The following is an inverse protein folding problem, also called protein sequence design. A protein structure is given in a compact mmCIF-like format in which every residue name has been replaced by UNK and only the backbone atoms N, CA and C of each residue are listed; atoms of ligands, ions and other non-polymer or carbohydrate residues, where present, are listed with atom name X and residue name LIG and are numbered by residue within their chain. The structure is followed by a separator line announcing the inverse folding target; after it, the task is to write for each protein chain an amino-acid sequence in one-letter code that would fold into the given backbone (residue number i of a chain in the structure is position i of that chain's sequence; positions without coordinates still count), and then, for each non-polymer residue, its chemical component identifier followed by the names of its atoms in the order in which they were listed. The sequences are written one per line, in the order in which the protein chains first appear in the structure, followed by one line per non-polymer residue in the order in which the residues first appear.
data_IF_844464765812
#
_entry.id   IF_844464765812
#
_cell.length_a   1.000
_cell.length_b   1.000
_cell.length_c   1.000
_cell.angle_alpha   90.00
_cell.angle_beta   90.00
_cell.angle_gamma   90.00
#
_symmetry.space_group_name_H-M   'P 1'
#
loop_
_entity.id
_entity.type
_entity.pdbx_description
1 polymer ?
#
# COMPACT_ATOMS: atom_id res chain seq x y z
N UNK A 1 -33.94 8.64 -9.82
CA UNK A 1 -33.16 8.34 -10.57
C UNK A 1 -32.51 6.70 -10.46
N UNK A 2 -32.92 6.40 -11.65
CA UNK A 2 -32.45 4.89 -12.33
C UNK A 2 -31.15 4.69 -12.80
N UNK A 3 -30.52 4.75 -12.41
CA UNK A 3 -28.88 4.26 -12.84
C UNK A 3 -28.83 3.35 -13.74
N UNK A 4 -28.61 3.71 -14.71
CA UNK A 4 -28.57 2.28 -15.35
C UNK A 4 -27.12 1.85 -15.41
N UNK A 5 -26.89 0.56 -15.30
CA UNK A 5 -26.18 -0.40 -15.11
C UNK A 5 -25.38 -0.32 -16.36
N UNK A 6 -24.34 -0.25 -16.83
CA UNK A 6 -23.15 -0.10 -17.71
C UNK A 6 -22.57 -1.61 -17.73
N UNK A 7 -22.25 -2.56 -18.66
CA UNK A 7 -21.25 -3.24 -18.87
C UNK A 7 -19.95 -2.55 -19.41
N UNK A 8 -18.92 -2.52 -18.85
CA UNK A 8 -17.73 -2.00 -19.05
C UNK A 8 -16.49 -3.28 -19.03
N UNK A 9 -15.75 -3.05 -19.81
CA UNK A 9 -13.64 -4.13 -20.17
C UNK A 9 -13.46 -3.86 -18.75
N UNK A 10 -13.13 -5.16 -18.16
CA UNK A 10 -12.25 -5.58 -16.69
C UNK A 10 -11.23 -5.37 -16.90
N UNK A 11 -10.65 -5.52 -18.12
CA UNK A 11 -9.43 -5.31 -18.28
C UNK A 11 -8.21 -4.33 -17.81
N UNK A 12 -6.92 -4.71 -17.22
CA UNK A 12 -6.30 -3.75 -16.22
C UNK A 12 -7.25 -3.37 -14.85
N UNK A 13 -8.59 -3.43 -15.18
CA UNK A 13 -9.35 -2.92 -14.17
C UNK A 13 -9.35 -4.11 -12.54
N UNK A 14 -9.52 -5.48 -13.02
CA UNK A 14 -9.22 -7.05 -12.56
C UNK A 14 -8.23 -7.92 -13.13
N UNK A 15 -7.81 -8.93 -12.42
CA UNK A 15 -7.21 -9.93 -13.14
C UNK A 15 -7.83 -10.74 -13.58
N UNK A 16 -7.33 -11.30 -14.60
CA UNK A 16 -7.85 -12.65 -15.66
C UNK A 16 -7.95 -14.12 -14.60
N UNK A 17 -7.00 -14.17 -13.61
CA UNK A 17 -6.80 -15.87 -13.12
C UNK A 17 -6.87 -15.17 -11.50
N UNK A 18 -7.98 -16.10 -10.88
CA UNK A 18 -8.45 -15.42 -9.49
C UNK A 18 -7.00 -15.78 -8.51
N UNK A 19 -5.71 -16.39 -9.00
CA UNK A 19 -4.95 -16.36 -8.06
C UNK A 19 -3.74 -15.14 -8.38
N UNK A 20 -4.20 -13.99 -9.39
CA UNK A 20 -3.34 -13.40 -9.43
C UNK A 20 -3.50 -12.36 -8.35
N UNK A 21 -2.06 -11.71 -8.56
CA UNK A 21 -2.23 -10.31 -7.25
C UNK A 21 -2.56 -9.40 -7.85
N UNK A 22 -3.69 -8.66 -6.95
CA UNK A 22 -4.02 -7.28 -7.51
C UNK A 22 -4.50 -5.88 -6.23
N UNK A 23 -4.16 -4.80 -6.28
CA UNK A 23 -4.89 -4.07 -5.69
C UNK A 23 -5.48 -2.82 -6.09
N UNK A 24 -6.54 -2.00 -5.75
CA UNK A 24 -7.29 -0.98 -6.01
C UNK A 24 -7.83 0.30 -5.09
N UNK A 25 -7.71 1.09 -5.42
CA UNK A 25 -8.20 2.25 -4.87
C UNK A 25 -8.83 3.02 -5.19
N UNK A 26 -9.89 3.85 -5.13
CA UNK A 26 -10.89 5.07 -5.52
C UNK A 26 -10.68 6.15 -4.74
N UNK A 27 -10.47 7.22 -5.96
CA UNK A 27 -10.04 8.48 -5.70
C UNK A 27 -11.20 9.60 -6.82
N UNK A 28 -12.10 9.04 -6.64
CA UNK A 28 -13.11 9.96 -7.64
C UNK A 28 -13.31 9.48 -8.65
N UNK A 29 -12.05 8.33 -9.46
CA UNK A 29 -11.63 7.06 -10.25
C UNK A 29 -10.62 5.98 -9.93
N UNK A 30 -10.49 5.06 -10.09
CA UNK A 30 -10.51 3.93 -10.11
C UNK A 30 -8.71 3.88 -10.46
N UNK A 31 -8.32 3.56 -9.67
CA UNK A 31 -6.82 3.17 -9.86
C UNK A 31 -6.40 1.76 -9.59
N UNK A 32 -5.74 1.18 -10.24
CA UNK A 32 -5.79 -0.37 -10.20
C UNK A 32 -4.10 -0.55 -10.40
N UNK A 33 -3.48 -1.87 -9.39
CA UNK A 33 -2.21 -2.09 -10.07
C UNK A 33 -2.67 -3.67 -10.01
N UNK A 34 -2.59 -4.37 -11.26
CA UNK A 34 -2.99 -5.50 -12.00
C UNK A 34 -2.15 -6.25 -13.21
N UNK A 35 -2.71 -7.43 -12.99
CA UNK A 35 -1.97 -8.06 -14.67
C UNK A 35 -2.73 -7.13 -15.24
N UNK A 36 -2.52 -7.02 -17.06
CA UNK A 36 -3.01 -6.37 -17.92
C UNK A 36 -3.41 -6.64 -18.66
N UNK A 37 -2.14 -8.24 -19.50
CA UNK A 37 -2.76 -9.44 -20.19
C UNK A 37 -3.12 -10.55 -19.91
N UNK A 38 -3.96 -11.43 -20.74
CA UNK A 38 -4.33 -12.91 -20.47
C UNK A 38 -3.21 -14.09 -19.61
N UNK A 39 -2.20 -13.46 -20.57
CA UNK A 39 -1.15 -14.72 -20.02
C UNK A 39 -0.33 -14.61 -18.33
N UNK A 40 -0.78 -13.27 -17.97
CA UNK A 40 -0.29 -12.44 -16.38
C UNK A 40 1.40 -12.18 -16.56
N UNK A 41 1.80 -12.18 -18.02
CA UNK A 41 3.33 -11.60 -18.16
C UNK A 41 3.17 -9.98 -17.99
N UNK A 42 2.12 -9.42 -18.48
CA UNK A 42 2.60 -7.71 -18.25
C UNK A 42 1.65 -7.74 -17.27
N UNK A 43 1.79 -6.11 -16.40
CA UNK A 43 1.92 -5.57 -15.12
C UNK A 43 1.33 -4.32 -15.61
N UNK A 44 0.76 -3.43 -15.04
CA UNK A 44 -0.17 -2.39 -15.01
C UNK A 44 -0.13 -1.64 -13.82
N UNK A 45 0.11 -0.44 -13.35
CA UNK A 45 -0.43 0.45 -12.46
C UNK A 45 -0.84 1.50 -13.25
N UNK A 46 -1.97 1.56 -13.37
CA UNK A 46 -2.95 2.26 -14.13
C UNK A 46 -4.14 2.99 -13.70
N UNK A 47 -4.71 4.37 -14.28
CA UNK A 47 -6.02 4.85 -14.00
C UNK A 47 -6.88 4.50 -14.80
N UNK A 48 -7.80 3.21 -14.16
CA UNK A 48 -8.09 2.18 -14.82
C UNK A 48 -9.98 2.63 -15.26
N UNK A 49 -10.15 4.13 -15.37
CA UNK A 49 -11.44 4.76 -14.99
C UNK A 49 -11.15 5.24 -16.93
N UNK A 50 -12.72 5.27 -17.96
CA UNK A 50 -12.66 5.85 -19.11
C UNK A 50 -12.22 4.75 -20.12
N UNK A 51 -11.99 5.21 -21.74
CA UNK A 51 -11.66 4.23 -22.60
C UNK A 51 -9.95 3.66 -22.31
N UNK A 52 -9.39 2.55 -22.57
CA UNK A 52 -8.50 1.44 -22.61
C UNK A 52 -7.57 2.77 -23.18
N UNK A 53 -7.75 3.22 -24.73
CA UNK A 53 -6.96 4.18 -24.95
C UNK A 53 -6.05 5.01 -24.43
N UNK A 54 -7.22 5.75 -23.52
CA UNK A 54 -6.73 7.47 -22.57
C UNK A 54 -6.37 7.13 -21.14
N UNK A 55 -6.26 5.56 -21.40
CA UNK A 55 -5.35 5.15 -20.01
C UNK A 55 -4.01 5.27 -19.69
N UNK A 56 -4.09 6.37 -18.67
CA UNK A 56 -2.51 5.85 -18.19
C UNK A 56 -2.23 5.28 -17.33
N UNK A 57 -1.12 4.56 -17.62
CA UNK A 57 -0.21 3.97 -16.54
C UNK A 57 1.09 3.51 -16.95
N UNK A 58 1.65 2.73 -16.02
CA UNK A 58 3.23 2.25 -15.94
C UNK A 58 3.68 2.10 -17.64
N UNK A 59 5.04 2.49 -17.58
CA UNK A 59 5.92 2.05 -18.87
C UNK A 59 6.21 0.64 -18.73
N UNK A 60 6.01 -0.19 -20.05
CA UNK A 60 6.38 -1.29 -20.57
C UNK A 60 7.88 -1.78 -20.23
N UNK A 61 7.86 -1.56 -19.27
CA UNK A 61 9.49 -2.00 -18.79
C UNK A 61 10.06 -2.73 -17.62
N UNK A 62 11.01 -3.32 -17.51
CA UNK A 62 11.05 -4.04 -16.16
C UNK A 62 12.01 -2.85 -15.26
N UNK A 63 12.51 -1.98 -15.34
CA UNK A 63 13.40 -0.81 -14.60
C UNK A 63 11.58 0.33 -13.58
N UNK A 64 10.45 -0.30 -14.44
CA UNK A 64 9.11 0.55 -13.67
C UNK A 64 8.65 -0.94 -13.20
N UNK A 65 8.35 -2.01 -13.64
CA UNK A 65 7.77 -2.97 -12.49
C UNK A 65 8.39 -4.21 -13.27
N UNK A 66 9.13 -5.42 -12.18
CA UNK A 66 9.96 -6.39 -12.78
C UNK A 66 9.09 -7.78 -11.80
N UNK A 67 8.27 -8.35 -12.16
CA UNK A 67 7.49 -9.05 -11.92
C UNK A 67 6.90 -9.33 -10.74
N UNK A 68 6.03 -7.85 -10.31
CA UNK A 68 5.56 -7.58 -8.98
C UNK A 68 4.32 -8.33 -8.73
N UNK A 69 4.33 -8.61 -7.37
CA UNK A 69 3.37 -8.93 -6.80
C UNK A 69 2.46 -7.81 -5.71
N UNK A 70 1.27 -7.67 -6.43
CA UNK A 70 0.58 -6.62 -5.98
C UNK A 70 0.01 -6.30 -4.22
N UNK A 71 0.11 -5.90 -3.75
CA UNK A 71 -0.14 -6.24 -2.20
C UNK A 71 -1.12 -5.55 -1.54
N UNK A 72 -1.41 -3.97 -1.63
CA UNK A 72 -2.00 -2.79 -1.16
C UNK A 72 -2.11 -1.58 -2.07
N UNK A 73 -3.04 -0.68 -1.78
CA UNK A 73 -2.65 0.57 -2.30
C UNK A 73 -3.52 1.79 -1.19
N UNK A 74 -3.17 2.99 -1.27
CA UNK A 74 -3.72 3.68 -0.49
C UNK A 74 -3.83 5.36 -1.55
N UNK A 75 -4.61 5.96 -0.90
CA UNK A 75 -4.66 7.24 -1.41
C UNK A 75 -5.38 8.35 -0.21
N UNK A 76 -3.66 9.16 -0.39
CA UNK A 76 -3.60 10.07 0.75
C UNK A 76 -4.11 11.30 0.13
N UNK A 77 -5.07 12.19 0.47
CA UNK A 77 -5.37 13.43 0.23
C UNK A 77 -4.81 14.34 1.24
N UNK A 78 -4.16 15.67 0.19
CA UNK A 78 -3.80 16.73 1.14
C UNK A 78 -4.31 17.00 1.98
N UNK A 79 -3.99 17.55 2.93
CA UNK A 79 -4.85 18.65 3.60
C UNK A 79 -5.10 20.11 3.34
N UNK A 80 -6.26 20.28 2.81
CA UNK A 80 -6.77 21.59 1.99
C UNK A 80 -6.28 22.91 3.24
N UNK A 81 -6.36 22.64 4.34
CA UNK A 81 -6.49 23.84 4.84
C UNK A 81 -5.14 24.27 5.73
N UNK A 82 -3.82 22.79 5.07
CA UNK A 82 -2.65 23.13 5.79
C UNK A 82 -1.92 22.43 4.50
N UNK A 83 -2.23 23.55 3.42
CA UNK A 83 -1.70 22.65 2.06
C UNK A 83 -0.94 23.67 1.83
N UNK A 84 -0.64 25.12 1.79
CA UNK A 84 -0.11 26.39 1.61
C UNK A 84 0.99 26.14 0.25
N UNK A 85 1.72 24.74 0.04
CA UNK A 85 2.26 24.79 -1.11
C UNK A 85 1.35 24.62 -2.47
N UNK A 86 0.19 23.75 -2.13
CA UNK A 86 -0.43 23.46 -3.29
C UNK A 86 -0.27 22.56 -3.99
N UNK A 87 -0.07 21.27 -2.49
CA UNK A 87 0.85 19.78 -3.32
C UNK A 87 -0.22 18.99 -3.52
N UNK A 88 -0.33 18.17 -4.57
CA UNK A 88 -1.29 17.28 -4.85
C UNK A 88 -1.72 15.91 -4.31
N UNK A 89 -2.94 15.61 -4.06
CA UNK A 89 -3.14 14.10 -3.79
C UNK A 89 -2.71 12.94 -4.50
N UNK A 90 -1.97 12.04 -3.87
CA UNK A 90 -1.24 11.12 -3.65
C UNK A 90 -1.62 9.51 -4.00
N UNK A 91 -1.19 8.74 -4.79
CA UNK A 91 -1.56 7.40 -4.96
C UNK A 91 -0.15 6.60 -4.51
N UNK A 92 -0.45 5.74 -3.44
CA UNK A 92 0.41 4.92 -2.97
C UNK A 92 0.36 3.78 -3.57
N UNK A 93 1.63 2.45 -3.83
CA UNK A 93 0.76 0.92 -4.06
C UNK A 93 2.00 0.07 -3.45
N UNK A 94 2.16 -0.71 -3.07
CA UNK A 94 2.81 -1.93 -2.32
C UNK A 94 2.80 -3.07 -2.39
N UNK A 95 4.10 -3.30 -3.46
CA UNK A 95 4.61 -5.00 -4.12
C UNK A 95 5.56 -5.55 -3.80
N UNK A 96 5.55 -6.62 -4.00
CA UNK A 96 7.08 -7.24 -4.00
C UNK A 96 6.96 -7.44 -5.17
N UNK A 97 8.28 -7.06 -5.56
CA UNK A 97 8.98 -7.31 -6.97
C UNK A 97 10.83 -7.98 -7.12
N UNK A 98 10.90 -8.62 -8.04
CA UNK A 98 12.27 -8.90 -8.50
C UNK A 98 12.64 -7.84 -8.77
N UNK A 99 14.17 -7.25 -7.27
CA UNK A 99 14.90 -6.70 -7.57
C UNK A 99 16.14 -7.11 -8.97
N UNK A 100 16.48 -5.68 -9.56
CA UNK A 100 17.19 -5.73 -10.53
C UNK A 100 18.13 -4.98 -10.12
N UNK A 101 18.99 -3.88 -9.35
CA UNK A 101 19.64 -3.51 -8.35
C UNK A 101 21.12 -4.13 -7.80
N UNK A 102 20.39 -5.66 -7.75
CA UNK A 102 21.23 -7.14 -7.19
C UNK A 102 21.22 -7.47 -8.59
N UNK A 103 22.80 -7.39 -8.88
CA UNK A 103 23.29 -8.52 -10.02
C UNK A 103 23.51 -9.82 -9.16
N UNK A 104 22.68 -11.24 -8.94
CA UNK A 104 22.91 -12.14 -8.25
C UNK A 104 22.33 -13.14 -9.06
N UNK A 105 23.13 -14.09 -9.29
CA UNK A 105 22.25 -15.47 -9.80
C UNK A 105 20.71 -15.86 -9.61
N UNK A 106 20.83 -15.82 -8.13
CA UNK A 106 19.13 -15.56 -7.47
C UNK A 106 18.34 -14.91 -7.61
N UNK A 107 17.43 -14.76 -8.17
CA UNK A 107 16.54 -13.47 -8.24
C UNK A 107 16.07 -13.11 -6.74
N UNK A 108 16.38 -12.07 -6.15
CA UNK A 108 15.82 -11.41 -5.02
C UNK A 108 14.78 -10.53 -5.04
N UNK A 109 13.78 -11.00 -4.43
CA UNK A 109 12.30 -9.91 -3.70
C UNK A 109 12.46 -8.95 -3.18
N UNK A 110 11.94 -7.56 -3.53
CA UNK A 110 12.11 -6.65 -2.88
C UNK A 110 10.88 -6.29 -2.30
N UNK A 111 10.34 -5.76 -1.24
CA UNK A 111 9.42 -4.96 -1.27
C UNK A 111 9.35 -3.37 -1.25
N UNK A 112 8.69 -3.10 -1.92
CA UNK A 112 8.64 -1.41 -3.16
C UNK A 112 7.38 -0.59 -2.45
N UNK A 113 7.42 0.56 -2.41
CA UNK A 113 6.17 1.52 -2.56
C UNK A 113 6.79 2.20 -3.40
N UNK A 114 5.45 2.04 -4.08
CA UNK A 114 5.61 3.52 -5.44
C UNK A 114 4.43 4.34 -5.13
N UNK A 115 4.80 5.48 -5.74
CA UNK A 115 3.93 6.92 -6.03
C UNK A 115 3.40 7.26 -6.74
N UNK A 116 2.11 8.00 -7.38
CA UNK A 116 1.81 9.06 -8.06
C UNK A 116 1.03 9.77 -7.76
N UNK A 117 1.04 10.75 -8.69
CA UNK A 117 0.23 12.11 -8.32
C UNK A 117 -1.45 11.98 -9.13
N UNK A 118 -2.43 12.15 -8.38
CA UNK A 118 -3.96 12.58 -9.02
C UNK A 118 -3.95 13.05 -10.21
N UNK A 119 -3.50 14.15 -10.17
CA UNK A 119 -3.59 15.09 -11.33
C UNK A 119 -2.57 15.17 -12.67
N UNK A 120 -1.59 13.78 -12.59
CA UNK A 120 -0.70 13.50 -13.78
C UNK A 120 -1.63 13.02 -14.53
N UNK A 121 -1.32 13.19 -16.21
CA UNK A 121 -2.37 13.23 -17.35
C UNK A 121 -1.51 12.71 -18.13
N UNK A 122 -0.05 12.18 -18.25
CA UNK A 122 1.09 11.55 -19.33
C UNK A 122 2.02 13.47 -19.74
N UNK A 123 2.83 13.03 -20.26
CA UNK A 123 3.35 13.93 -20.94
C UNK A 123 3.10 13.49 -22.94
N UNK A 124 3.58 15.36 -23.28
CA UNK A 124 3.44 15.45 -24.54
C UNK A 124 3.50 14.62 -25.64
N UNK A 125 5.01 14.58 -25.83
CA UNK A 125 5.34 13.86 -26.49
C UNK A 125 6.38 12.66 -25.57
N UNK A 126 6.97 12.78 -24.83
CA UNK A 126 7.58 11.71 -23.41
C UNK A 126 6.93 11.00 -22.77
N UNK A 127 6.90 9.60 -22.76
CA UNK A 127 5.47 9.17 -21.83
C UNK A 127 4.01 9.62 -22.24
N UNK A 128 4.12 9.48 -23.20
CA UNK A 128 2.48 9.96 -24.02
C UNK A 128 1.43 8.66 -23.04
N UNK A 129 0.53 8.64 -22.36
CA UNK A 129 -0.51 8.28 -21.59
C UNK A 129 0.00 7.42 -20.76
N UNK A 130 1.36 7.93 -20.17
CA UNK A 130 2.03 7.00 -19.07
C UNK A 130 2.19 7.96 -17.79
N UNK A 131 2.84 7.53 -16.80
CA UNK A 131 3.26 8.44 -15.52
C UNK A 131 3.84 9.34 -15.78
N UNK A 132 4.05 10.50 -15.52
CA UNK A 132 5.09 11.16 -15.21
C UNK A 132 5.51 11.22 -14.21
N UNK A 133 4.59 10.83 -12.86
CA UNK A 133 4.95 11.28 -11.40
C UNK A 133 5.32 9.73 -10.82
N UNK A 134 5.62 8.83 -11.58
CA UNK A 134 5.95 7.34 -10.85
C UNK A 134 7.20 7.55 -10.15
N UNK A 135 7.61 6.99 -9.02
CA UNK A 135 8.25 6.94 -8.38
C UNK A 135 8.55 5.48 -7.73
N UNK A 136 9.26 4.78 -7.07
CA UNK A 136 9.19 3.66 -6.48
C UNK A 136 10.72 3.49 -5.60
N UNK A 137 10.55 3.12 -4.35
CA UNK A 137 11.47 3.24 -3.52
C UNK A 137 11.36 1.59 -2.80
N UNK A 138 12.34 1.30 -2.19
CA UNK A 138 12.63 0.08 -1.11
C UNK A 138 11.97 -0.06 0.07
N UNK A 139 11.10 -0.75 0.61
CA UNK A 139 10.71 -0.66 2.00
C UNK A 139 11.45 -1.80 2.71
N UNK A 140 12.45 -1.80 3.90
CA UNK A 140 13.34 -2.62 4.39
C UNK A 140 12.91 -2.95 6.19
N UNK A 141 11.96 -4.17 5.88
CA UNK A 141 11.83 -4.54 7.31
C UNK A 141 12.86 -5.36 7.41
N UNK A 142 14.36 -5.09 8.66
CA UNK A 142 15.33 -5.73 9.27
C UNK A 142 15.36 -5.97 10.49
N UNK A 143 15.92 -6.70 11.54
CA UNK A 143 15.99 -7.08 12.61
C UNK A 143 17.60 -6.65 12.71
N UNK A 144 18.16 -5.56 12.91
CA UNK A 144 19.35 -5.54 12.78
C UNK A 144 20.27 -6.30 13.86
N UNK A 145 20.01 -6.35 14.85
CA UNK A 145 20.90 -8.02 16.07
C UNK A 145 20.55 -8.71 15.33
N UNK A 146 19.54 -9.35 15.13
CA UNK A 146 19.76 -10.36 14.20
C UNK A 146 20.33 -10.97 13.09
N UNK A 147 20.05 -9.86 12.04
CA UNK A 147 20.76 -9.66 10.40
C UNK A 147 19.92 -10.02 9.69
N UNK A 148 18.35 -10.58 10.28
CA UNK A 148 16.86 -11.50 9.46
C UNK A 148 16.32 -9.95 8.95
N UNK A 149 16.07 -10.22 7.54
CA UNK A 149 15.41 -9.56 6.57
C UNK A 149 14.05 -10.11 6.45
N UNK A 150 12.96 -9.24 6.29
CA UNK A 150 12.47 -10.02 5.86
C UNK A 150 11.55 -9.09 4.29
N UNK A 151 11.67 -9.83 2.85
CA UNK A 151 11.95 -9.17 1.85
C UNK A 151 10.45 -9.41 1.01
N UNK A 152 9.62 -10.32 1.63
CA UNK A 152 8.16 -10.52 0.67
C UNK A 152 7.40 -9.76 1.70
N UNK A 153 6.13 -9.09 1.17
CA UNK A 153 5.44 -8.35 1.92
C UNK A 153 4.30 -9.12 1.45
N UNK A 154 3.52 -9.31 2.25
CA UNK A 154 2.00 -9.69 2.39
C UNK A 154 0.68 -9.37 2.78
N UNK A 155 1.02 -8.18 3.70
CA UNK A 155 -0.42 -7.19 3.77
C UNK A 155 -0.28 -5.83 3.93
N UNK A 156 -0.86 -4.96 3.57
CA UNK A 156 -0.34 -3.65 4.19
C UNK A 156 -1.58 -2.88 4.60
N UNK A 157 -1.81 -2.47 5.88
CA UNK A 157 -2.80 -1.59 6.43
C UNK A 157 -2.28 -0.18 6.31
N UNK A 158 -3.28 0.69 5.72
CA UNK A 158 -2.69 2.11 6.42
C UNK A 158 -3.66 2.54 7.36
N UNK A 159 -3.17 3.71 8.15
CA UNK A 159 -3.74 4.41 9.42
C UNK A 159 -2.81 5.76 9.76
N UNK A 160 -4.20 6.85 9.22
CA UNK A 160 -3.51 7.81 10.14
C UNK A 160 -3.25 8.01 11.85
N UNK A 161 -1.98 8.38 12.56
CA UNK A 161 -2.38 8.48 13.45
C UNK A 161 -2.91 9.48 14.57
N UNK A 162 -2.80 11.04 13.56
CA UNK A 162 -3.29 12.01 14.12
C UNK A 162 -5.01 11.68 12.99
N UNK A 163 -6.00 11.56 13.97
CA UNK A 163 -6.96 11.94 12.66
C UNK A 163 -7.37 13.20 12.06
N UNK A 164 -7.16 13.26 11.07
CA UNK A 164 -7.46 14.20 10.22
C UNK A 164 -5.89 15.40 9.87
N UNK A 165 -5.20 14.66 10.08
CA UNK A 165 -3.94 14.85 9.14
C UNK A 165 -2.89 14.02 8.73
N UNK A 166 -3.47 14.19 7.41
CA UNK A 166 -2.62 12.90 6.39
C UNK A 166 -1.26 12.78 7.16
N UNK A 167 -0.60 14.03 6.91
CA UNK A 167 1.01 14.09 7.32
C UNK A 167 1.67 12.80 8.53
N UNK A 168 0.54 12.60 9.38
CA UNK A 168 0.31 11.42 10.18
C UNK A 168 0.00 10.23 9.79
N UNK A 169 0.34 9.58 8.69
CA UNK A 169 -0.39 8.61 7.79
C UNK A 169 1.09 7.30 7.96
N UNK A 170 0.25 6.32 8.36
CA UNK A 170 1.59 5.37 8.69
C UNK A 170 0.93 3.93 8.09
N UNK A 171 1.67 3.67 7.21
CA UNK A 171 1.76 2.13 6.45
C UNK A 171 2.36 1.32 7.35
N UNK A 172 1.15 0.26 7.38
CA UNK A 172 1.71 -0.93 8.78
C UNK A 172 2.08 -2.46 8.00
N UNK A 173 2.83 -3.10 7.46
CA UNK A 173 3.05 -4.07 6.64
C UNK A 173 3.27 -5.45 7.61
N UNK A 174 2.80 -6.26 7.06
CA UNK A 174 3.02 -7.89 7.22
C UNK A 174 4.36 -8.08 6.30
N UNK A 175 5.38 -8.92 6.63
CA UNK A 175 6.51 -9.31 5.87
C UNK A 175 6.82 -10.74 6.62
N UNK A 176 7.22 -11.74 5.36
CA UNK A 176 7.87 -12.81 5.21
C UNK A 176 9.21 -12.70 4.70
N UNK A 177 9.74 -13.93 4.62
CA UNK A 177 11.35 -14.30 4.23
C UNK A 177 10.93 -15.13 3.27
N UNK A 178 11.56 -14.48 1.74
CA UNK A 178 12.09 -15.76 0.86
C UNK A 178 12.29 -16.80 0.53
N UNK A 179 13.35 -16.95 1.61
CA UNK A 179 14.68 -17.75 1.93
C UNK A 179 14.68 -18.82 2.86
N UNK A 180 13.25 -18.67 3.35
CA UNK A 180 12.79 -19.63 4.60
C UNK A 180 12.64 -21.14 4.82
N UNK A 181 13.34 -22.29 5.66
CA UNK A 181 12.20 -23.28 5.31
C UNK A 181 11.39 -23.39 6.76
N UNK A 182 11.31 -22.50 7.12
CA UNK A 182 10.86 -22.18 8.66
C UNK A 182 9.51 -21.26 8.53
N UNK A 183 8.11 -21.24 9.20
CA UNK A 183 7.12 -20.07 8.87
C UNK A 183 7.42 -19.00 10.04
N UNK A 184 8.39 -17.78 9.37
CA UNK A 184 8.22 -16.44 10.15
C UNK A 184 8.06 -15.08 9.32
N UNK A 185 6.85 -14.43 10.20
CA UNK A 185 6.66 -13.41 9.89
C UNK A 185 6.74 -12.13 10.98
N UNK A 186 7.28 -11.33 10.29
CA UNK A 186 7.36 -9.74 10.83
C UNK A 186 6.43 -8.50 10.68
N UNK A 187 5.76 -7.52 11.16
CA UNK A 187 5.48 -6.59 11.34
C UNK A 187 6.26 -5.40 11.25
N UNK A 188 6.34 -4.65 10.06
CA UNK A 188 7.25 -3.48 10.18
C UNK A 188 5.83 -2.07 10.16
N UNK A 189 6.93 -0.78 10.11
CA UNK A 189 5.57 0.40 10.29
C UNK A 189 6.74 1.40 9.28
N UNK A 190 6.28 2.28 8.43
CA UNK A 190 6.80 3.08 7.76
C UNK A 190 5.57 4.15 7.84
N UNK A 191 6.37 5.80 8.13
CA UNK A 191 5.62 6.78 8.44
C UNK A 191 5.28 7.52 6.70
N UNK A 192 4.89 7.89 6.18
CA UNK A 192 4.31 8.77 5.69
C UNK A 192 5.84 9.77 4.85
N UNK A 193 6.12 10.68 5.83
CA UNK A 193 7.20 11.31 6.45
C UNK A 193 9.00 10.38 5.69
N UNK A 194 9.22 10.09 6.13
CA UNK A 194 9.97 9.12 5.91
C UNK A 194 10.20 8.32 4.78
N UNK A 195 9.21 7.80 3.86
CA UNK A 195 8.52 7.55 2.37
C UNK A 195 9.11 8.90 1.85
N UNK A 196 8.56 9.70 1.72
CA UNK A 196 8.47 10.60 1.26
C UNK A 196 9.60 11.90 1.30
N UNK A 197 10.61 11.84 1.90
CA UNK A 197 11.78 12.16 2.27
C UNK A 197 12.68 11.50 0.94
N UNK A 198 12.31 9.70 1.42
CA UNK A 198 13.44 8.91 0.23
C UNK A 198 12.93 9.19 -1.08
N UNK A 199 11.69 9.43 -1.60
CA UNK A 199 11.35 9.90 -2.54
C UNK A 199 11.80 10.95 -3.27
N UNK A 200 11.82 12.14 -2.16
CA UNK A 200 12.80 13.16 -2.77
C UNK A 200 14.37 12.84 -2.51
N UNK A 201 14.58 12.10 -2.28
CA UNK A 201 15.90 11.89 -2.77
C UNK A 201 16.89 11.27 -3.72
N UNK A 202 17.94 11.01 -3.62
CA UNK A 202 18.52 10.81 -4.90
C UNK A 202 17.92 9.56 -5.71
N UNK A 203 18.37 9.52 -6.75
CA UNK A 203 17.77 8.67 -8.02
C UNK A 203 18.46 6.77 -7.62
N UNK A 204 18.31 6.07 -8.00
CA UNK A 204 18.87 4.59 -8.32
C UNK A 204 19.75 4.97 -9.77
N UNK A 205 20.85 4.53 -10.15
CA UNK A 205 21.71 4.12 -11.15
C UNK A 205 21.90 3.27 -10.99
N UNK A 206 21.27 2.37 -12.23
CA UNK A 206 21.38 1.23 -12.51
C UNK A 206 22.30 1.02 -13.41
N UNK A 207 23.72 0.38 -13.26
CA UNK A 207 24.96 0.30 -14.18
C UNK A 207 24.46 -0.31 -15.90
N UNK A 208 24.10 0.79 -16.58
CA UNK A 208 24.08 -0.14 -17.80
C UNK A 208 25.35 -0.70 -18.79
N UNK A 209 26.54 -0.94 -18.29
CA UNK A 209 27.87 -1.82 -18.60
C UNK A 209 28.88 -1.46 -17.36
N UNK A 210 29.62 -2.54 -17.28
CA UNK A 210 30.79 -2.51 -16.27
C UNK A 210 31.87 -1.40 -16.75
N UNK A 211 31.70 -1.18 -17.85
CA UNK A 211 33.02 -0.43 -18.73
C UNK A 211 33.18 0.94 -18.65
N UNK A 212 32.10 2.11 -18.23
CA UNK A 212 32.64 3.32 -17.63
C UNK A 212 31.82 3.82 -16.34
N UNK A 213 32.42 4.37 -15.47
CA UNK A 213 32.44 5.13 -14.43
C UNK A 213 31.93 6.78 -15.03
N UNK A 214 30.94 6.69 -15.59
CA UNK A 214 30.06 8.36 -16.01
C UNK A 214 29.73 8.72 -14.98
N UNK A 215 29.96 10.26 -14.78
CA UNK A 215 29.05 10.87 -13.86
C UNK A 215 27.74 10.85 -13.78
N UNK A 216 26.90 10.86 -12.86
CA UNK A 216 25.90 10.51 -12.57
C UNK A 216 25.24 11.84 -13.44
N UNK A 217 24.02 11.65 -14.06
CA UNK A 217 22.95 12.22 -14.79
C UNK A 217 22.52 13.74 -13.92
N UNK A 218 22.97 15.06 -14.68
CA UNK A 218 22.40 16.00 -13.57
C UNK A 218 20.84 16.20 -13.89
N UNK A 219 20.28 16.09 -12.38
CA UNK A 219 18.92 16.13 -12.18
C UNK A 219 18.57 17.13 -13.07
N UNK A 220 17.45 17.17 -13.80
CA UNK A 220 16.60 18.47 -14.61
C UNK A 220 16.18 18.65 -13.46
N UNK A 221 15.72 19.83 -14.47
CA UNK A 221 14.45 20.88 -13.34
C UNK A 221 13.18 21.47 -14.29
N UNK A 222 11.87 20.73 -13.88
CA UNK A 222 11.74 20.33 -12.58
C UNK A 222 11.69 19.45 -12.32
N UNK A 223 12.07 19.06 -10.59
CA UNK A 223 12.62 17.41 -9.93
C UNK A 223 11.74 16.50 -11.15
N UNK A 224 12.54 15.45 -11.79
CA UNK A 224 11.62 14.56 -12.35
C UNK A 224 10.75 13.59 -11.37
N UNK A 225 9.30 13.36 -11.53
CA UNK A 225 8.46 12.35 -10.76
C UNK A 225 7.95 12.72 -9.33
N UNK A 226 8.43 14.61 -9.37
CA UNK A 226 7.29 15.28 -8.60
C UNK A 226 6.26 16.08 -8.73
N UNK A 227 5.21 16.03 -7.86
CA UNK A 227 4.09 16.44 -8.22
C UNK A 227 4.34 17.66 -8.42
N UNK A 228 2.73 18.40 -9.18
CA UNK A 228 2.80 19.62 -9.65
C UNK A 228 1.79 20.93 -8.39
N UNK A 229 3.36 21.18 -7.76
CA UNK A 229 2.22 22.30 -6.98
C UNK A 229 2.65 23.73 -7.15
N UNK A 230 1.95 24.73 -6.47
CA UNK A 230 1.12 26.14 -6.85
C UNK A 230 2.41 26.96 -7.36
N UNK A 231 3.89 26.65 -6.70
CA UNK A 231 4.88 27.29 -7.34
C UNK A 231 5.84 26.63 -8.89
N UNK A 232 4.98 25.29 -9.10
CA UNK A 232 5.48 25.10 -10.51
C UNK A 232 4.50 25.72 -11.39
N UNK A 233 3.25 25.54 -11.11
CA UNK A 233 2.37 26.30 -11.94
C UNK A 233 2.57 27.53 -12.42
N UNK A 234 3.36 28.63 -11.48
CA UNK A 234 3.47 30.25 -11.66
C UNK A 234 4.72 30.03 -12.14
N UNK A 235 5.51 28.78 -12.74
CA UNK A 235 6.41 28.87 -13.80
C UNK A 235 5.67 28.38 -14.79
N UNK A 236 5.01 28.18 -14.97
CA UNK A 236 4.17 27.81 -16.54
C UNK A 236 3.86 26.15 -16.60
N UNK A 237 4.28 25.31 -15.74
CA UNK A 237 4.14 23.84 -15.83
C UNK A 237 2.37 23.56 -14.86
N UNK A 238 1.56 24.34 -16.02
CA UNK A 238 -0.21 23.64 -15.16
C UNK A 238 -0.51 22.36 -15.54
N UNK A 239 0.32 21.53 -16.36
CA UNK A 239 0.06 20.27 -16.25
C UNK A 239 1.16 19.06 -16.56
N UNK A 240 0.83 18.07 -16.14
CA UNK A 240 2.26 17.23 -16.86
C UNK A 240 2.71 17.20 -18.40
N UNK A 241 1.57 17.18 -18.84
CA UNK A 241 1.89 17.68 -20.43
C UNK A 241 2.47 19.10 -20.84
N UNK A 242 2.68 19.70 -20.07
CA UNK A 242 3.83 20.99 -20.08
C UNK A 242 5.26 20.56 -19.53
N UNK A 243 5.30 19.70 -19.01
CA UNK A 243 6.85 19.05 -18.52
C UNK A 243 7.86 19.20 -19.71
N UNK A 244 9.13 19.26 -19.51
CA UNK A 244 10.16 19.45 -20.59
C UNK A 244 10.81 18.22 -20.87
N UNK A 245 10.80 17.56 -21.97
CA UNK A 245 11.47 16.09 -22.61
C UNK A 245 12.44 15.61 -21.72
N UNK A 246 13.36 16.54 -21.36
CA UNK A 246 14.74 16.02 -20.82
C UNK A 246 13.73 15.27 -19.06
N UNK A 247 13.04 15.99 -18.45
CA UNK A 247 12.78 15.88 -17.37
C UNK A 247 11.71 14.17 -17.36
N UNK A 248 11.03 14.13 -18.82
CA UNK A 248 10.16 12.97 -18.71
C UNK A 248 10.97 11.77 -19.09
N UNK A 249 12.16 12.03 -19.85
CA UNK A 249 13.01 11.09 -20.68
C UNK A 249 14.11 10.62 -18.69
N UNK A 250 14.28 11.72 -17.91
CA UNK A 250 14.75 11.16 -16.83
C UNK A 250 14.01 10.50 -16.03
N UNK A 251 12.76 10.52 -15.82
CA UNK A 251 11.69 10.16 -14.72
C UNK A 251 11.83 8.27 -15.37
N UNK A 252 11.45 8.30 -16.59
CA UNK A 252 11.50 6.86 -17.39
C UNK A 252 12.64 6.02 -17.40
N UNK A 253 13.80 6.53 -17.36
CA UNK A 253 14.86 5.88 -17.53
C UNK A 253 15.68 5.52 -15.45
N UNK A 254 14.85 6.66 -14.32
CA UNK A 254 15.36 6.43 -13.65
C UNK A 254 14.05 6.38 -12.44
N UNK A 255 12.99 5.66 -12.44
CA UNK A 255 11.99 5.38 -11.55
C UNK A 255 12.35 4.80 -10.00
N UNK A 256 13.30 4.48 -10.12
CA UNK A 256 13.71 3.76 -8.80
C UNK A 256 14.78 4.81 -7.51
N UNK A 257 13.96 4.99 -6.61
CA UNK A 257 14.91 5.60 -5.52
C UNK A 257 16.22 5.14 -4.89
N UNK A 258 17.70 5.43 -4.58
CA UNK A 258 18.63 5.03 -4.34
C UNK A 258 18.68 4.86 -2.70
N UNK A 259 17.81 5.69 -2.08
CA UNK A 259 17.58 4.96 -0.71
C UNK A 259 16.71 4.34 -0.24
N UNK A 260 16.33 3.40 0.98
CA UNK A 260 15.37 2.62 1.59
C UNK A 260 15.16 3.05 1.84
N UNK A 261 13.33 2.60 2.57
CA UNK A 261 12.91 3.09 3.99
C UNK A 261 13.06 2.27 4.92
N UNK A 262 13.84 2.31 5.94
CA UNK A 262 14.34 1.07 6.73
C UNK A 262 13.85 1.30 7.84
N UNK A 263 12.94 0.47 8.43
CA UNK A 263 12.31 0.12 9.68
C UNK A 263 13.09 -1.36 10.64
N UNK A 264 12.97 -1.21 11.92
CA UNK A 264 13.15 -2.07 12.46
C UNK A 264 11.62 -3.04 12.98
N UNK A 265 11.39 -4.25 12.75
CA UNK A 265 10.26 -4.83 13.13
C UNK A 265 9.49 -4.24 14.60
N UNK A 266 8.42 -4.09 14.56
CA UNK A 266 7.31 -4.23 15.89
C UNK A 266 7.22 -5.24 16.46
N UNK A 267 7.25 -6.78 15.47
CA UNK A 267 7.42 -7.66 15.98
C UNK A 267 7.62 -8.81 14.93
N UNK A 268 8.64 -10.41 15.88
CA UNK A 268 8.71 -11.11 15.01
C UNK A 268 8.05 -12.23 15.42
N UNK A 269 7.24 -13.20 14.67
CA UNK A 269 6.92 -14.38 15.37
C UNK A 269 7.08 -15.44 14.31
N UNK A 270 7.90 -16.98 15.09
CA UNK A 270 7.96 -18.01 14.50
C UNK A 270 6.83 -19.13 14.54
N UNK A 271 6.94 -20.03 13.92
CA UNK A 271 5.79 -20.86 13.37
C UNK A 271 4.34 -20.52 13.31
N UNK A 272 4.50 -18.73 12.57
CA UNK A 272 3.13 -18.67 11.88
C UNK A 272 3.31 -17.69 10.72
N UNK A 273 2.34 -17.98 9.82
CA UNK A 273 2.40 -17.03 8.44
C UNK A 273 1.05 -16.14 8.64
N UNK A 274 1.10 -14.78 8.87
CA UNK A 274 0.19 -14.10 8.63
C UNK A 274 0.21 -13.52 7.75
N UNK A 275 -1.41 -13.32 7.35
CA UNK A 275 -1.90 -13.18 5.86
C UNK A 275 -2.62 -11.91 5.92
N UNK A 276 -3.10 -11.46 7.11
CA UNK A 276 -3.81 -9.95 6.62
C UNK A 276 -3.59 -9.30 7.86
N UNK A 277 -3.73 -7.77 8.17
CA UNK A 277 -3.51 -7.00 8.87
C UNK A 277 -4.44 -5.68 9.10
N UNK A 278 -5.21 -5.92 10.26
CA UNK A 278 -5.73 -4.67 10.85
C UNK A 278 -5.26 -3.94 11.85
N UNK A 279 -5.03 -2.20 11.92
CA UNK A 279 -4.51 -1.48 13.21
C UNK A 279 -5.55 -0.97 14.00
N UNK A 280 -5.70 -1.00 14.82
CA UNK A 280 -6.93 -0.11 15.96
C UNK A 280 -5.73 0.86 16.57
N UNK A 281 -6.35 1.95 17.02
CA UNK A 281 -5.11 3.08 17.51
C UNK A 281 -6.41 3.13 18.59
N UNK A 282 -6.34 2.69 20.11
CA UNK A 282 -7.47 3.35 21.19
C UNK A 282 -7.14 4.75 21.72
N UNK A 283 -8.31 5.53 21.57
CA UNK A 283 -7.98 7.09 21.64
C UNK A 283 -7.81 7.28 23.41
N UNK A 284 -6.71 8.01 23.50
CA UNK A 284 -6.29 8.20 24.95
C UNK A 284 -7.48 8.48 25.79
N UNK A 285 -7.66 8.27 26.78
CA UNK A 285 -8.81 8.72 27.67
C UNK A 285 -8.25 9.70 28.47
N UNK A 286 -8.43 10.92 28.38
CA UNK A 286 -8.28 12.12 29.12
C UNK A 286 -7.38 11.76 30.50
N UNK A 287 -6.25 12.34 30.29
CA UNK A 287 -5.53 12.32 32.31
C UNK A 287 -4.27 11.88 32.62
N UNK A 288 -3.34 11.30 31.85
CA UNK A 288 -2.46 10.60 32.57
C UNK A 288 -1.10 10.48 30.91
N UNK A 289 -0.16 11.03 30.63
CA UNK A 289 0.91 10.76 29.70
C UNK A 289 0.88 9.00 29.56
N UNK A 290 -0.06 8.58 28.45
CA UNK A 290 -0.64 7.03 28.63
C UNK A 290 0.10 6.53 27.29
N UNK A 291 1.12 5.89 26.95
CA UNK A 291 2.11 5.32 25.93
C UNK A 291 1.05 5.15 24.90
N UNK A 292 1.06 5.76 23.54
CA UNK A 292 0.02 4.92 22.55
C UNK A 292 -0.06 3.63 22.28
N UNK A 293 -0.90 3.09 22.53
CA UNK A 293 -0.97 1.58 22.84
C UNK A 293 -0.99 1.29 21.16
N UNK A 294 -0.75 0.49 20.24
CA UNK A 294 -1.35 0.35 19.29
C UNK A 294 -1.83 -1.21 18.91
N UNK A 295 -2.76 -1.11 18.23
CA UNK A 295 -3.32 -2.93 18.78
C UNK A 295 -3.46 -3.70 17.32
N UNK A 296 -2.42 -4.55 16.83
CA UNK A 296 -2.78 -5.33 15.77
C UNK A 296 -3.39 -6.44 15.83
N UNK A 297 -4.62 -6.43 14.76
CA UNK A 297 -5.56 -8.02 14.87
C UNK A 297 -4.72 -8.59 13.03
N UNK A 298 -4.08 -9.40 13.54
CA UNK A 298 -3.46 -10.14 12.67
C UNK A 298 -4.34 -11.66 12.48
N UNK A 299 -4.89 -11.91 10.82
CA UNK A 299 -5.33 -12.99 10.47
C UNK A 299 -3.86 -14.16 10.46
N UNK A 300 -4.04 -15.08 10.22
CA UNK A 300 -3.31 -16.07 10.38
C UNK A 300 -3.80 -17.00 8.82
N UNK A 301 -2.74 -18.23 8.05
CA UNK A 301 -2.62 -19.13 7.48
C UNK A 301 -3.84 -20.21 7.39
N UNK A 302 -4.00 -20.28 8.96
CA UNK A 302 -4.34 -21.18 9.73
C UNK A 302 -6.08 -21.00 9.92
N UNK A 303 -6.42 -20.08 9.82
CA UNK A 303 -7.91 -19.17 10.24
C UNK A 303 -8.08 -18.60 11.43
N UNK A 304 -7.17 -18.34 12.36
CA UNK A 304 -6.92 -17.76 13.51
C UNK A 304 -6.81 -16.38 13.58
N UNK A 305 -7.51 -15.13 14.38
CA UNK A 305 -7.13 -14.05 14.56
C UNK A 305 -6.30 -13.84 16.04
N UNK A 306 -5.03 -13.25 15.56
CA UNK A 306 -4.26 -12.63 16.75
C UNK A 306 -4.31 -11.27 17.03
N UNK A 307 -4.75 -11.00 18.47
CA UNK A 307 -4.77 -9.63 18.94
C UNK A 307 -3.28 -9.34 19.76
N UNK A 308 -2.52 -8.23 19.10
CA UNK A 308 -1.36 -8.04 19.65
C UNK A 308 -1.34 -6.57 20.36
N UNK A 309 -0.95 -6.07 21.16
CA UNK A 309 -0.97 -5.13 21.77
C UNK A 309 0.57 -4.79 21.91
N UNK A 310 1.31 -3.56 21.36
CA UNK A 310 2.37 -2.82 20.88
C UNK A 310 2.41 -1.41 22.30
N UNK A 311 3.42 -1.43 22.74
CA UNK A 311 3.31 -0.34 23.46
C UNK A 311 4.81 -0.37 23.77
N UNK A 312 5.03 0.98 23.50
CA UNK A 312 7.34 1.12 23.04
C UNK A 312 7.65 0.17 21.73
N UNK A 313 8.65 -0.99 22.96
CA UNK A 313 9.23 -1.37 22.09
C UNK A 313 8.94 -3.12 22.09
N UNK A 314 7.85 -3.30 23.05
CA UNK A 314 6.99 -4.15 23.69
C UNK A 314 5.93 -4.78 22.87
N UNK A 315 5.82 -5.70 22.03
CA UNK A 315 4.56 -6.23 21.17
C UNK A 315 4.16 -7.40 22.32
N UNK A 316 3.04 -7.54 22.68
CA UNK A 316 2.44 -9.01 23.75
C UNK A 316 1.25 -9.41 22.96
N UNK A 317 1.02 -10.91 22.56
CA UNK A 317 -0.30 -11.45 21.93
C UNK A 317 -1.42 -11.05 23.36
N UNK A 318 -2.20 -10.35 23.02
CA UNK A 318 -3.43 -10.76 24.29
C UNK A 318 -4.43 -11.56 23.74
N UNK A 319 -4.62 -12.32 22.89
CA UNK A 319 -5.61 -12.86 22.45
C UNK A 319 -5.68 -13.18 21.16
N UNK A 320 -5.60 -15.20 20.96
CA UNK A 320 -6.08 -15.96 19.71
C UNK A 320 -7.29 -16.36 19.96
N UNK A 321 -7.78 -16.57 18.62
CA UNK A 321 -8.89 -16.93 18.68
C UNK A 321 -8.87 -17.55 17.04
N UNK A 322 -9.40 -18.51 17.19
CA UNK A 322 -9.86 -19.51 16.23
C UNK A 322 -11.10 -19.04 15.58
N UNK A 323 -11.44 -18.65 14.43
CA UNK A 323 -12.30 -17.49 13.51
C UNK A 323 -12.77 -18.65 12.92
N UNK A 324 -12.58 -20.07 12.50
CA UNK A 324 -13.62 -21.36 11.59
C UNK A 324 -12.82 -22.59 11.88
N UNK A 325 -13.91 -23.56 11.80
CA UNK A 325 -13.60 -24.56 12.64
C UNK A 325 -12.52 -26.02 11.27
N UNK A 326 -12.44 -25.14 10.09
CA UNK A 326 -11.76 -26.17 9.26
C UNK A 326 -10.25 -24.55 9.07
N UNK A 327 -9.16 -25.12 8.68
CA UNK A 327 -7.62 -24.66 8.82
C UNK A 327 -8.19 -23.70 7.90
N UNK A 328 -8.63 -22.76 7.41
CA UNK A 328 -8.17 -21.79 6.10
C UNK A 328 -8.01 -20.43 6.52
N UNK A 329 -6.89 -20.02 5.55
CA UNK A 329 -6.65 -18.88 5.74
C UNK A 329 -7.31 -17.75 5.90
N UNK A 330 -6.88 -16.84 6.45
CA UNK A 330 -7.57 -15.20 6.73
C UNK A 330 -7.64 -14.70 5.29
N UNK A 331 -8.80 -14.29 4.23
CA UNK A 331 -8.61 -13.40 3.28
C UNK A 331 -8.60 -11.89 3.53
N UNK A 332 -9.18 -11.67 4.44
CA UNK A 332 -9.37 -9.81 4.51
C UNK A 332 -10.17 -10.01 6.34
N UNK A 333 -9.20 -8.91 6.54
CA UNK A 333 -10.00 -8.30 8.34
C UNK A 333 -10.68 -7.02 7.33
N UNK A 334 -11.56 -6.62 8.09
CA UNK A 334 -12.45 -5.14 7.68
C UNK A 334 -13.01 -4.53 8.99
N UNK A 335 -12.24 -3.56 9.68
CA UNK A 335 -12.42 -2.79 10.99
C UNK A 335 -13.32 -1.74 10.87
N UNK A 336 -14.78 -1.72 10.97
CA UNK A 336 -15.95 -0.80 11.70
C UNK A 336 -15.62 -0.33 12.98
N UNK A 337 -15.58 0.72 12.47
CA UNK A 337 -16.09 1.77 13.99
C UNK A 337 -17.60 2.32 14.18
N UNK A 338 -18.04 1.78 14.67
CA UNK A 338 -19.76 2.14 15.38
C UNK A 338 -19.27 2.76 16.51
N UNK A 339 -19.64 4.78 16.41
CA UNK A 339 -20.12 5.74 17.36
C UNK A 339 -21.31 4.46 17.83
N UNK A 340 -21.30 4.18 18.72
CA UNK A 340 -22.17 3.69 19.93
C UNK A 340 -22.51 4.92 20.85
N UNK A 341 -23.17 5.38 21.03
CA UNK A 341 -23.51 6.75 21.76
C UNK A 341 -24.37 5.67 22.85
N UNK A 342 -23.71 5.03 24.23
CA UNK A 342 -24.65 4.70 24.99
C UNK A 342 -24.81 5.90 26.13
N UNK A 343 -26.01 5.78 26.83
CA UNK A 343 -26.83 6.78 27.23
C UNK A 343 -25.69 7.14 28.94
N UNK A 344 -24.93 6.02 29.10
CA UNK A 344 -23.45 5.85 30.59
C UNK A 344 -22.18 6.06 30.50
N UNK A 345 -21.98 5.80 29.16
CA UNK A 345 -20.68 6.21 29.04
C UNK A 345 -20.42 6.42 27.46
N UNK A 346 -19.35 7.41 27.26
CA UNK A 346 -18.90 8.11 26.00
C UNK A 346 -17.73 6.51 25.84
N UNK A 347 -18.04 5.98 24.83
CA UNK A 347 -16.60 5.30 24.03
C UNK A 347 -17.65 4.45 23.26
N UNK A 348 -16.05 4.77 21.79
CA UNK A 348 -16.86 4.16 20.64
C UNK A 348 -15.83 2.80 20.89
N UNK A 349 -16.79 2.28 20.34
CA UNK A 349 -16.83 0.58 20.17
C UNK A 349 -16.56 0.41 18.44
N UNK A 350 -15.91 -0.55 18.52
CA UNK A 350 -15.24 -0.73 17.06
C UNK A 350 -16.02 -2.05 17.07
N UNK A 351 -16.23 -2.76 15.54
CA UNK A 351 -16.77 -3.90 15.90
C UNK A 351 -15.84 -4.71 14.62
N UNK A 352 -15.51 -5.62 14.95
CA UNK A 352 -14.07 -5.98 13.64
C UNK A 352 -15.51 -6.95 12.53
N UNK A 353 -15.20 -7.06 11.22
CA UNK A 353 -15.91 -8.05 10.01
C UNK A 353 -14.69 -9.08 9.34
N UNK A 354 -14.96 -9.94 9.55
CA UNK A 354 -13.67 -11.03 8.52
C UNK A 354 -14.58 -11.82 7.74
N UNK A 355 -13.93 -12.05 6.38
CA UNK A 355 -14.21 -12.94 5.16
C UNK A 355 -12.77 -13.87 4.69
N UNK A 356 -13.38 -14.68 4.82
CA UNK A 356 -12.64 -16.43 3.62
C UNK A 356 -13.33 -16.59 2.66
N UNK A 357 -12.68 -17.43 1.58
CA UNK A 357 -13.06 -17.30 0.31
C UNK A 357 -14.00 -18.75 -0.03
N UNK A 358 -13.09 -19.64 0.44
CA UNK A 358 -13.79 -21.08 -0.06
C UNK A 358 -14.58 -21.82 -0.03
N UNK A 359 -15.28 -21.93 0.95
CA UNK A 359 -16.73 -22.78 1.50
C UNK A 359 -17.74 -22.53 1.89
N UNK A 360 -17.24 -21.09 2.67
CA UNK A 360 -18.59 -20.31 3.21
C UNK A 360 -17.91 -18.97 3.82
N UNK A 361 -18.62 -17.63 3.20
CA UNK A 361 -19.09 -16.53 3.46
C UNK A 361 -19.11 -16.52 5.32
N UNK A 362 -18.05 -16.45 5.96
CA UNK A 362 -18.44 -16.81 7.60
C UNK A 362 -17.87 -15.59 8.13
N UNK A 363 -19.43 -14.45 8.29
CA UNK A 363 -18.93 -13.23 9.04
C UNK A 363 -18.68 -13.36 10.58
N UNK A 364 -18.05 -13.36 10.93
CA UNK A 364 -17.84 -13.53 13.13
C UNK A 364 -17.70 -12.16 13.20
N UNK A 365 -18.17 -11.39 14.29
CA UNK A 365 -18.06 -10.35 14.89
C UNK A 365 -17.37 -10.32 16.10
N UNK A 366 -16.62 -9.79 16.01
CA UNK A 366 -15.49 -9.76 17.12
C UNK A 366 -15.58 -8.34 17.83
N UNK A 367 -15.94 -7.77 19.41
CA UNK A 367 -15.96 -6.98 19.69
C UNK A 367 -14.57 -6.49 19.93
N UNK A 368 -14.22 -5.38 19.74
CA UNK A 368 -12.57 -5.18 20.17
C UNK A 368 -12.26 -4.83 21.89
N UNK A 369 -13.80 -4.57 22.34
CA UNK A 369 -13.73 -4.10 23.68
C UNK A 369 -15.50 -4.59 24.69
N UNK A 370 -15.32 -5.42 25.70
CA UNK A 370 -16.16 -5.45 26.48
C UNK A 370 -17.01 -4.66 26.43
N UNK A 371 -18.32 -4.00 26.01
CA UNK A 371 -19.70 -3.12 26.41
C UNK A 371 -20.76 -3.96 25.99
N UNK A 372 -21.68 -3.69 27.16
CA UNK A 372 -23.12 -4.28 26.89
C UNK A 372 -24.09 -3.37 26.56
N UNK A 373 -25.47 -3.55 25.94
CA UNK A 373 -25.96 -4.68 25.87
C UNK A 373 -25.58 -4.99 24.50
N UNK A 374 -26.72 -5.86 23.53
CA UNK A 374 -26.22 -6.54 22.33
C UNK A 374 -27.31 -5.94 21.34
N UNK A 375 -26.55 -4.86 20.68
CA UNK A 375 -26.90 -4.76 18.84
C UNK A 375 -26.29 -6.14 18.27
N UNK A 376 -27.27 -6.53 17.50
CA UNK A 376 -27.09 -7.69 16.44
C UNK A 376 -27.64 -6.29 15.06
N UNK A 377 -26.55 -6.43 14.42
CA UNK A 377 -26.14 -5.54 13.46
C UNK A 377 -26.67 -6.58 12.39
N UNK A 378 -27.81 -6.51 11.65
CA UNK A 378 -27.61 -7.63 10.23
C UNK A 378 -27.10 -6.90 9.15
N UNK A 379 -26.00 -6.88 8.06
CA UNK A 379 -26.02 -5.97 7.18
C UNK A 379 -24.97 -6.96 6.52
N UNK A 380 -26.36 -6.96 5.17
CA UNK A 380 -25.98 -6.89 3.76
C UNK A 380 -25.07 -6.89 3.31
N UNK A 381 -24.13 -7.66 2.45
CA UNK A 381 -22.68 -7.28 1.48
C UNK A 381 -23.39 -7.31 0.01
N UNK A 382 -23.32 -6.19 -0.34
CA UNK A 382 -23.31 -5.98 -1.76
C UNK A 382 -21.85 -6.45 -2.42
N UNK A 383 -22.44 -7.46 -3.29
CA UNK A 383 -21.50 -8.76 -4.15
C UNK A 383 -20.71 -7.30 -5.12
N UNK A 384 -19.09 -7.34 -5.33
CA UNK A 384 -18.60 -7.40 -6.54
C UNK A 384 -18.34 -8.25 -7.04
N UNK A 385 -19.16 -9.35 -8.42
CA UNK A 385 -18.88 -10.33 -8.59
C UNK A 385 -17.50 -10.43 -9.22
N UNK A 386 -16.72 -11.76 -8.90
CA UNK A 386 -16.16 -12.41 -9.73
C UNK A 386 -16.95 -12.64 -10.89
N UNK A 387 -16.31 -11.92 -12.03
CA UNK A 387 -17.17 -12.07 -13.46
C UNK A 387 -16.49 -13.20 -13.88
N UNK A 388 -16.45 -14.10 -14.78
CA UNK A 388 -16.49 -15.62 -15.43
C UNK A 388 -16.36 -14.65 -16.55
#
# INVERSE_FOLDING_TARGET
LYGSMKMETGKGKCPFEPSQHYTAVMAGILYTAATSNFLGTMYDISRATGTEQERIRTEQSINWLSDPEFVSSAFIQEDEKHNPTGEDDKMYFFFTEVAKEYDLYTKIKVPRVARVCKSDVGGMKTLQRRWTTFLKAQLVCEDRASGQRFNVLSDVFTVQHQPGDPSSTHFYGIFTSQWEREELSAVCVYSLEEITKVMNGPFKELKKTCENWINPEPIPTPRPGQCLNSALKELGFESSLKLPDKVLTFVRDHPLMENSVVAAPLMIRNGITYTKLAVTLPMASSGLKQHMTTVLHLGTDHGELHKVAVVGPNATLIEEVPLFSAQEPVNNILLYKTLSVSLHKEGACAIMKYVTYKHSFTQKHIRTHRCSPPLFIVVTVTFMFQAW
#
